data_IF_499693795015
#
_entry.id   IF_499693795015
#
_cell.length_a   1.000
_cell.length_b   1.000
_cell.length_c   1.000
_cell.angle_alpha   90.00
_cell.angle_beta   90.00
_cell.angle_gamma   90.00
#
_symmetry.space_group_name_H-M   'P 1'
#
loop_
_entity.id
_entity.type
_entity.pdbx_description
1 polymer ?
#
# COMPACT_ATOMS: atom_id res chain seq x y z
N UNK A 1 29.33 -12.24 -31.74
CA UNK A 1 28.12 -11.89 -31.26
C UNK A 1 28.20 -11.22 -29.97
N UNK A 2 28.11 -10.15 -29.35
CA UNK A 2 27.86 -9.25 -28.45
C UNK A 2 26.74 -9.83 -27.31
N UNK A 3 27.33 -10.04 -25.92
CA UNK A 3 26.77 -10.40 -25.36
C UNK A 3 26.42 -9.27 -24.37
N UNK A 4 24.99 -8.59 -24.13
CA UNK A 4 24.81 -8.04 -23.61
C UNK A 4 24.39 -8.81 -22.25
N UNK A 5 25.14 -7.91 -21.28
CA UNK A 5 24.34 -8.11 -20.13
C UNK A 5 22.99 -6.88 -19.74
N UNK A 6 22.28 -7.76 -18.95
CA UNK A 6 21.01 -6.80 -18.15
C UNK A 6 21.75 -6.14 -17.28
N UNK A 7 21.77 -4.82 -17.52
CA UNK A 7 21.79 -3.97 -16.55
C UNK A 7 20.27 -3.71 -15.98
N UNK A 8 19.49 -4.53 -15.36
CA UNK A 8 18.57 -3.88 -14.14
C UNK A 8 18.57 -3.21 -13.42
N UNK A 9 18.67 -2.34 -12.85
CA UNK A 9 18.75 -1.79 -11.54
C UNK A 9 17.34 -1.12 -10.66
N UNK A 10 17.02 -2.09 -9.89
CA UNK A 10 15.92 -2.07 -9.18
C UNK A 10 16.14 -1.25 -8.24
N UNK A 11 15.62 0.24 -7.19
CA UNK A 11 15.62 0.70 -6.56
C UNK A 11 14.45 0.58 -5.75
N UNK A 12 13.92 -0.22 -4.81
CA UNK A 12 12.95 -0.17 -4.09
C UNK A 12 13.16 0.62 -2.39
N UNK A 13 12.24 1.39 -2.52
CA UNK A 13 12.35 2.37 -1.44
C UNK A 13 10.80 1.86 -0.73
N UNK A 14 10.90 1.77 0.41
CA UNK A 14 9.81 2.64 1.59
C UNK A 14 8.44 3.23 1.02
N UNK A 15 7.37 2.99 0.56
CA UNK A 15 6.46 3.85 0.66
C UNK A 15 5.91 4.14 1.87
N UNK A 16 6.85 4.99 2.64
CA UNK A 16 6.45 6.29 3.65
C UNK A 16 5.66 6.87 2.35
N UNK A 17 5.02 7.54 2.55
CA UNK A 17 3.79 8.27 1.06
C UNK A 17 4.52 9.18 1.16
N UNK A 18 5.91 10.21 0.80
CA UNK A 18 6.02 11.59 0.34
C UNK A 18 5.89 11.13 -1.17
N UNK A 19 6.77 10.25 -2.24
CA UNK A 19 6.44 10.49 -3.42
C UNK A 19 5.43 10.20 -4.41
N UNK A 20 4.49 9.31 -3.98
CA UNK A 20 2.96 9.86 -4.51
C UNK A 20 2.11 10.78 -4.47
N UNK A 21 2.42 11.91 -4.09
CA UNK A 21 2.28 13.68 -3.62
C UNK A 21 1.60 13.42 -2.37
N UNK A 22 2.09 13.43 -0.61
CA UNK A 22 1.33 13.74 -0.05
C UNK A 22 2.11 14.07 0.73
N UNK A 23 1.93 15.77 1.15
CA UNK A 23 1.84 16.06 2.46
C UNK A 23 0.05 15.21 2.90
N UNK A 24 0.09 15.62 3.89
CA UNK A 24 -1.18 14.41 5.05
C UNK A 24 -2.15 15.61 4.81
N UNK A 25 -3.66 14.84 3.74
CA UNK A 25 -3.98 15.73 3.04
C UNK A 25 -3.55 17.34 2.56
N UNK A 26 -4.31 18.16 2.41
CA UNK A 26 -3.75 19.15 2.08
C UNK A 26 -3.36 19.75 3.20
N UNK A 27 -1.77 20.40 3.18
CA UNK A 27 -1.22 20.53 3.99
C UNK A 27 -2.19 22.10 3.71
N UNK A 28 -1.92 23.40 4.50
CA UNK A 28 -2.35 24.55 4.15
C UNK A 28 -1.69 25.30 2.21
N UNK A 29 -0.51 24.41 2.20
CA UNK A 29 0.63 24.93 1.21
C UNK A 29 -0.48 24.46 -0.05
N UNK A 30 -1.09 22.97 -0.23
CA UNK A 30 -1.49 22.83 -1.33
C UNK A 30 -0.51 22.21 -2.41
N UNK A 31 0.62 22.10 -2.15
CA UNK A 31 2.00 21.73 -2.84
C UNK A 31 1.86 20.49 -3.18
N UNK A 32 2.40 19.82 -4.83
CA UNK A 32 2.71 18.85 -5.05
C UNK A 32 3.99 18.56 -5.59
N UNK A 33 4.90 17.36 -5.14
CA UNK A 33 6.34 17.40 -5.28
C UNK A 33 6.40 16.38 -6.12
N UNK A 34 6.97 15.89 -7.46
CA UNK A 34 7.52 14.36 -7.58
C UNK A 34 9.07 14.40 -7.80
N UNK A 35 9.07 14.24 -6.68
CA UNK A 35 10.76 14.19 -6.14
C UNK A 35 12.01 13.66 -6.87
N UNK A 36 11.04 12.30 -6.92
CA UNK A 36 11.67 10.98 -7.59
C UNK A 36 11.15 10.49 -9.78
N UNK A 37 10.79 11.56 -9.74
CA UNK A 37 10.70 11.28 -11.50
C UNK A 37 11.79 11.62 -12.28
N UNK A 38 13.00 12.41 -11.66
CA UNK A 38 14.18 12.24 -12.05
C UNK A 38 14.52 10.85 -12.06
N UNK A 39 14.57 10.11 -10.89
CA UNK A 39 15.14 8.81 -10.92
C UNK A 39 14.31 7.92 -11.56
N UNK A 40 13.01 8.25 -11.46
CA UNK A 40 12.30 6.89 -12.44
C UNK A 40 12.07 7.29 -14.14
N UNK A 41 12.36 8.60 -14.42
CA UNK A 41 12.40 9.00 -15.77
C UNK A 41 13.62 8.32 -16.41
N UNK A 42 14.82 8.11 -15.65
CA UNK A 42 16.29 7.73 -16.12
C UNK A 42 16.41 6.53 -17.18
N UNK A 43 16.69 6.53 -18.13
CA UNK A 43 17.09 5.30 -19.29
C UNK A 43 17.69 4.13 -18.33
N UNK A 44 18.52 4.03 -17.16
CA UNK A 44 18.70 3.18 -16.58
C UNK A 44 18.13 2.59 -15.31
N UNK A 45 16.88 2.96 -15.49
CA UNK A 45 15.48 2.82 -14.36
C UNK A 45 14.78 1.87 -15.02
N UNK A 46 14.09 0.71 -15.14
CA UNK A 46 13.43 -0.38 -15.62
C UNK A 46 12.11 -0.16 -15.05
N UNK A 47 11.88 -0.02 -13.91
CA UNK A 47 10.60 -0.02 -13.16
C UNK A 47 10.40 0.90 -12.12
N UNK A 48 9.22 0.97 -11.47
CA UNK A 48 9.35 1.78 -10.50
C UNK A 48 8.78 0.72 -9.05
N UNK A 49 9.57 0.71 -8.39
CA UNK A 49 9.31 0.01 -7.59
C UNK A 49 8.19 0.60 -5.90
N UNK A 50 7.36 -0.35 -5.51
CA UNK A 50 6.40 0.26 -4.69
C UNK A 50 6.45 -0.87 -3.36
N UNK A 51 6.47 -0.44 -2.08
CA UNK A 51 6.03 -1.37 -1.05
C UNK A 51 4.53 -1.27 -1.09
N UNK A 52 3.58 -2.37 -0.84
CA UNK A 52 2.69 -1.91 -1.23
C UNK A 52 1.81 -2.16 -0.06
N UNK A 53 2.05 -1.60 1.03
CA UNK A 53 1.12 -1.88 2.31
C UNK A 53 -0.37 -0.85 2.33
N UNK A 54 -0.98 -0.52 1.04
CA UNK A 54 -1.80 0.51 1.45
C UNK A 54 -3.06 -0.15 1.90
N UNK A 55 -3.96 0.84 3.24
CA UNK A 55 -5.42 -0.24 3.53
C UNK A 55 -6.20 -0.54 2.40
N UNK A 56 -6.66 -1.56 3.21
CA UNK A 56 -7.78 -2.64 2.33
C UNK A 56 -9.16 -2.29 3.35
N UNK A 57 -8.85 -1.86 3.93
CA UNK A 57 -10.25 -1.97 4.81
C UNK A 57 -10.70 -0.85 5.67
N UNK A 58 -11.24 -0.50 6.54
CA UNK A 58 -11.95 0.25 7.75
C UNK A 58 -13.12 -0.69 8.37
N UNK A 59 -12.79 -2.21 8.62
CA UNK A 59 -14.04 -2.75 9.25
C UNK A 59 -13.91 -2.57 10.66
N UNK A 60 -15.53 -2.50 11.30
CA UNK A 60 -15.11 -2.63 12.59
C UNK A 60 -15.95 -3.59 13.48
N UNK A 61 -16.25 -4.18 14.72
CA UNK A 61 -16.89 -4.73 15.09
C UNK A 61 -18.40 -4.36 15.64
N UNK A 62 -18.64 -2.84 14.88
CA UNK A 62 -19.84 -2.48 14.95
C UNK A 62 -20.40 -3.13 13.66
N UNK A 63 -19.69 -2.82 12.57
CA UNK A 63 -20.03 -3.87 11.08
C UNK A 63 -20.97 -5.26 11.26
N UNK A 64 -20.82 -5.47 12.40
CA UNK A 64 -21.28 -6.99 12.17
C UNK A 64 -22.80 -6.85 12.46
N UNK A 65 -23.70 -5.77 13.15
CA UNK A 65 -24.48 -5.63 12.95
C UNK A 65 -25.26 -4.01 12.57
N UNK A 66 -24.27 -3.19 11.92
CA UNK A 66 -24.44 -2.34 11.08
C UNK A 66 -23.70 -2.88 9.74
N UNK A 67 -24.81 -2.35 8.62
CA UNK A 67 -24.21 -2.34 7.28
C UNK A 67 -22.72 -1.72 7.44
N UNK A 68 -21.20 -2.39 6.68
CA UNK A 68 -20.40 -1.60 6.39
C UNK A 68 -20.46 -0.47 5.61
N UNK A 69 -19.67 0.55 5.86
CA UNK A 69 -20.09 1.31 4.67
C UNK A 69 -19.06 1.42 3.52
N UNK A 70 -18.50 0.21 3.21
CA UNK A 70 -17.54 -0.32 2.15
C UNK A 70 -17.94 -1.69 1.97
N UNK A 71 -19.28 -1.83 2.47
CA UNK A 71 -19.67 -3.60 1.93
C UNK A 71 -19.04 -4.77 2.14
N UNK A 72 -18.18 -4.36 3.30
CA UNK A 72 -17.54 -5.23 4.09
C UNK A 72 -18.79 -6.54 4.89
N UNK A 73 -18.84 -7.77 4.61
CA UNK A 73 -19.80 -8.86 5.32
C UNK A 73 -19.44 -9.26 6.88
N UNK A 74 -17.51 -9.42 6.89
CA UNK A 74 -16.81 -9.82 7.76
C UNK A 74 -15.62 -8.77 7.79
N UNK A 75 -14.72 -8.69 8.63
CA UNK A 75 -13.21 -8.29 8.48
C UNK A 75 -12.41 -8.45 7.36
N UNK A 76 -12.16 -10.25 7.24
CA UNK A 76 -11.70 -10.59 5.75
C UNK A 76 -12.40 -10.93 4.72
N UNK A 77 -13.39 -10.17 4.11
CA UNK A 77 -14.14 -10.29 2.74
C UNK A 77 -13.15 -10.16 1.83
N UNK A 78 -13.32 -11.15 1.20
CA UNK A 78 -12.15 -11.27 -0.15
C UNK A 78 -12.89 -10.18 -0.75
N UNK A 79 -14.31 -10.26 -1.38
CA UNK A 79 -14.68 -9.42 -2.42
C UNK A 79 -14.85 -7.61 -2.00
N UNK A 80 -14.64 -7.49 -0.59
CA UNK A 80 -14.86 -5.97 -0.42
C UNK A 80 -13.16 -5.63 -0.18
N UNK A 81 -12.45 -6.46 0.28
CA UNK A 81 -10.94 -5.95 -0.09
C UNK A 81 -10.73 -6.06 -1.28
N UNK A 82 -11.10 -6.69 -2.17
CA UNK A 82 -10.32 -6.98 -3.90
C UNK A 82 -10.94 -5.78 -4.48
N UNK A 83 -12.07 -4.96 -4.54
CA UNK A 83 -12.71 -3.85 -4.37
C UNK A 83 -12.14 -2.97 -4.11
N UNK A 84 -11.61 -2.91 -2.76
CA UNK A 84 -10.77 -1.44 -1.84
C UNK A 84 -9.50 -1.48 -2.70
N UNK A 85 -9.10 -2.19 -3.77
CA UNK A 85 -8.49 -2.10 -4.14
C UNK A 85 -7.39 -1.05 -5.10
N UNK A 86 -9.18 -0.35 -5.95
CA UNK A 86 -8.75 0.34 -6.14
C UNK A 86 -10.15 1.88 -5.77
N UNK A 87 -10.33 1.58 -4.68
CA UNK A 87 -11.60 2.16 -4.06
C UNK A 87 -11.56 2.58 -2.53
N UNK A 88 -12.37 3.09 -1.61
CA UNK A 88 -12.41 3.51 -0.13
C UNK A 88 -11.10 4.29 0.23
N UNK A 89 -10.72 4.06 1.74
CA UNK A 89 -9.69 5.14 2.06
C UNK A 89 -8.42 5.08 1.76
N UNK A 90 -7.81 5.84 1.18
CA UNK A 90 -6.63 6.78 0.32
C UNK A 90 -6.78 6.67 -1.37
N UNK A 91 -8.30 6.14 -1.65
CA UNK A 91 -8.64 7.01 -2.84
C UNK A 91 -10.14 7.29 -2.96
N UNK A 92 -10.51 6.90 -2.56
CA UNK A 92 -12.35 8.24 -1.99
C UNK A 92 -11.91 9.06 -0.80
N UNK A 93 -11.94 8.84 0.29
CA UNK A 93 -11.81 9.24 1.47
C UNK A 93 -10.75 9.24 2.24
N UNK A 94 -10.36 10.03 2.99
CA UNK A 94 -9.10 10.17 4.06
C UNK A 94 -9.82 9.88 5.77
N UNK A 95 -9.25 10.21 6.68
CA UNK A 95 -9.85 10.65 8.09
C UNK A 95 -8.61 11.85 8.43
N UNK A 96 -9.25 12.97 8.93
CA UNK A 96 -8.47 14.05 9.14
C UNK A 96 -7.72 14.50 9.91
N UNK A 97 -8.00 13.66 11.51
CA UNK A 97 -7.03 13.37 12.45
C UNK A 97 -7.99 11.85 13.25
N UNK A 98 -7.07 11.35 14.30
CA UNK A 98 -7.48 10.36 15.13
C UNK A 98 -8.86 10.58 15.47
N UNK A 99 -9.39 11.51 15.72
CA UNK A 99 -10.61 11.88 16.56
C UNK A 99 -11.81 11.65 15.43
N UNK A 100 -11.72 12.28 14.08
CA UNK A 100 -12.59 11.79 12.99
C UNK A 100 -12.28 10.39 12.61
N UNK A 101 -11.25 9.75 12.52
CA UNK A 101 -11.04 8.11 12.88
C UNK A 101 -11.94 7.60 13.72
N UNK A 102 -11.75 7.63 14.88
CA UNK A 102 -12.84 7.11 15.86
C UNK A 102 -13.95 7.41 15.73
N UNK A 103 -14.59 8.45 15.30
CA UNK A 103 -15.91 8.84 14.90
C UNK A 103 -16.27 8.12 13.42
N UNK A 104 -15.84 7.95 13.05
CA UNK A 104 -15.34 7.01 11.17
C UNK A 104 -16.00 8.43 10.46
N UNK A 105 -15.77 9.77 10.97
CA UNK A 105 -15.96 10.70 10.17
C UNK A 105 -14.85 11.05 8.69
N UNK A 106 -15.54 10.26 7.53
CA UNK A 106 -14.72 10.35 6.25
C UNK A 106 -14.32 11.43 5.70
N UNK A 107 -13.42 11.90 5.46
CA UNK A 107 -13.23 13.07 4.55
C UNK A 107 -13.58 12.60 2.83
N UNK A 108 -13.91 12.88 2.45
CA UNK A 108 -13.57 12.84 0.39
C UNK A 108 -12.35 13.53 0.09
N UNK A 109 -11.47 12.55 -0.85
CA UNK A 109 -10.44 13.11 -1.40
C UNK A 109 -10.74 13.77 -2.91
N UNK A 110 -10.26 14.96 -2.83
CA UNK A 110 -10.28 16.10 -3.96
C UNK A 110 -9.18 16.70 -4.47
N UNK A 111 -9.20 17.54 -5.66
CA UNK A 111 -8.13 18.10 -5.74
C UNK A 111 -8.27 19.78 -5.55
N UNK A 112 -9.82 19.87 -5.18
CA UNK A 112 -10.44 21.37 -5.00
C UNK A 112 -10.13 22.34 -6.59
N UNK A 113 -9.74 21.26 -7.74
CA UNK A 113 -9.25 22.30 -8.94
C UNK A 113 -9.57 21.31 -10.00
N UNK A 114 -9.02 21.13 -11.15
CA UNK A 114 -9.75 21.02 -12.90
C UNK A 114 -10.02 19.18 -12.33
N UNK A 115 -10.15 18.52 -11.53
CA UNK A 115 -10.13 16.86 -11.77
C UNK A 115 -9.17 16.08 -11.82
N UNK A 116 -8.13 16.59 -11.47
CA UNK A 116 -6.81 15.93 -10.71
C UNK A 116 -6.80 15.28 -9.74
N UNK A 117 -7.89 14.64 -8.79
CA UNK A 117 -8.01 14.34 -7.30
C UNK A 117 -6.89 12.97 -7.17
N UNK A 118 -6.45 12.26 -8.34
CA UNK A 118 -5.36 10.93 -8.66
C UNK A 118 -4.19 11.63 -7.95
N UNK A 119 -3.33 12.49 -7.62
CA UNK A 119 -2.50 13.42 -7.23
C UNK A 119 -2.13 13.53 -5.78
N UNK A 120 -3.66 13.44 -4.89
CA UNK A 120 -4.13 12.99 -3.94
C UNK A 120 -4.53 11.28 -3.13
N UNK A 121 -4.29 10.97 -4.43
CA UNK A 121 -5.19 9.69 -3.78
C UNK A 121 -3.70 8.16 -3.80
N UNK A 122 -2.93 8.26 -2.94
CA UNK A 122 -2.02 7.60 -2.82
C UNK A 122 -2.11 5.87 -3.09
N UNK A 123 -3.34 5.76 -3.19
CA UNK A 123 -4.45 4.36 -4.29
C UNK A 123 -4.10 4.31 -5.27
N UNK A 124 -4.32 5.27 -6.18
CA UNK A 124 -4.71 5.57 -7.07
C UNK A 124 -3.14 5.36 -8.31
N UNK A 125 -2.73 4.19 -8.16
CA UNK A 125 -1.22 4.08 -8.94
C UNK A 125 -1.98 4.20 -10.55
N UNK A 126 -3.34 3.61 -11.11
CA UNK A 126 -3.29 3.38 -12.49
C UNK A 126 -3.74 5.45 -13.08
N UNK A 127 -4.22 6.46 -11.90
CA UNK A 127 -4.22 7.67 -12.22
C UNK A 127 -2.38 7.68 -12.31
N UNK A 128 -1.45 8.09 -11.35
CA UNK A 128 -0.23 8.28 -11.20
C UNK A 128 -0.13 7.88 -12.52
N UNK A 129 0.21 6.66 -12.77
CA UNK A 129 1.45 6.23 -13.67
C UNK A 129 0.93 6.37 -15.43
N UNK A 130 -0.41 6.95 -15.49
CA UNK A 130 -1.33 7.47 -16.70
C UNK A 130 -1.15 8.89 -16.99
N UNK A 131 -1.05 9.54 -16.23
CA UNK A 131 -0.99 11.10 -16.00
C UNK A 131 0.35 11.44 -16.54
N UNK A 132 0.68 12.68 -17.27
CA UNK A 132 1.79 13.78 -17.25
C UNK A 132 1.65 14.41 -15.51
N UNK A 133 3.06 14.24 -14.95
CA UNK A 133 3.20 14.74 -13.83
C UNK A 133 3.71 16.44 -13.51
N UNK A 134 2.89 17.53 -13.27
CA UNK A 134 2.82 18.60 -12.76
C UNK A 134 2.78 18.88 -11.86
N UNK A 135 3.85 19.60 -11.27
CA UNK A 135 4.23 20.33 -9.71
C UNK A 135 3.33 21.42 -9.44
N UNK A 136 2.93 20.98 -7.62
CA UNK A 136 2.50 22.27 -7.39
C UNK A 136 2.98 23.27 -6.65
N UNK A 137 3.20 24.40 -6.75
CA UNK A 137 3.69 25.75 -5.21
C UNK A 137 2.75 26.14 -5.18
N UNK A 138 2.46 26.48 -3.87
CA UNK A 138 1.63 27.54 -3.10
C UNK A 138 0.07 26.59 -3.77
N UNK A 139 -0.04 25.64 -4.18
CA UNK A 139 -1.25 24.66 -4.66
C UNK A 139 -1.70 25.71 -6.12
N UNK A 140 -0.82 26.20 -6.67
CA UNK A 140 -0.74 26.45 -7.86
C UNK A 140 0.08 25.66 -8.73
N UNK A 141 -0.40 25.10 -10.07
CA UNK A 141 -0.18 23.58 -10.71
C UNK A 141 1.31 24.75 -11.91
N UNK A 142 2.45 24.16 -12.07
CA UNK A 142 3.32 24.69 -12.89
C UNK A 142 2.89 24.29 -13.91
N UNK A 143 2.69 25.10 -15.58
CA UNK A 143 2.81 24.13 -16.84
C UNK A 143 3.33 23.27 -17.52
N UNK A 144 4.61 23.22 -17.20
CA UNK A 144 5.67 22.39 -17.40
C UNK A 144 5.59 21.01 -16.79
N UNK A 145 5.44 19.99 -17.26
CA UNK A 145 5.08 18.60 -16.82
C UNK A 145 7.03 18.25 -16.52
N UNK A 146 6.78 17.52 -15.55
CA UNK A 146 8.08 16.68 -14.80
C UNK A 146 8.59 15.75 -16.24
N UNK A 147 9.87 15.04 -15.60
CA UNK A 147 10.24 14.23 -17.13
C UNK A 147 9.90 12.79 -17.12
N UNK A 148 8.66 12.35 -15.82
CA UNK A 148 7.95 11.55 -16.25
C UNK A 148 6.80 11.29 -17.25
N UNK A 149 7.31 10.29 -18.14
CA UNK A 149 6.34 10.21 -19.48
C UNK A 149 5.31 8.95 -19.12
N UNK A 150 4.14 9.25 -19.03
CA UNK A 150 3.01 8.40 -19.00
C UNK A 150 3.05 7.06 -19.37
N UNK A 151 2.86 5.53 -18.64
CA UNK A 151 3.35 4.39 -18.98
C UNK A 151 4.29 3.90 -19.28
N UNK A 152 5.53 4.68 -19.36
CA UNK A 152 6.99 4.45 -19.28
C UNK A 152 7.48 3.47 -18.87
N UNK A 153 6.86 3.00 -17.69
CA UNK A 153 7.63 2.22 -16.87
C UNK A 153 6.91 1.50 -16.02
N UNK A 154 6.76 -0.19 -15.84
CA UNK A 154 6.00 -0.59 -15.32
C UNK A 154 6.02 -0.26 -13.64
N UNK A 155 5.22 -0.80 -12.52
CA UNK A 155 5.45 -0.87 -11.28
C UNK A 155 5.53 -2.43 -10.42
N UNK A 156 6.15 -2.42 -9.95
CA UNK A 156 6.52 -3.44 -9.29
C UNK A 156 6.55 -3.31 -8.07
N UNK A 157 5.18 -4.39 -6.97
CA UNK A 157 5.12 -4.48 -5.74
C UNK A 157 6.84 -5.19 -5.21
N UNK A 158 7.32 -4.12 -4.48
CA UNK A 158 8.67 -5.11 -3.72
C UNK A 158 8.27 -5.23 -2.56
N UNK A 159 7.77 -4.98 -1.82
CA UNK A 159 6.71 -5.37 -0.88
C UNK A 159 5.44 -5.13 -0.91
N UNK A 160 4.41 -6.38 -0.38
CA UNK A 160 3.65 -6.95 -0.59
C UNK A 160 2.97 -7.82 0.82
N UNK A 161 1.91 -7.36 1.47
CA UNK A 161 2.07 -7.97 2.69
C UNK A 161 0.58 -7.51 3.99
N UNK A 162 0.43 -8.32 4.72
CA UNK A 162 -0.07 -7.71 6.06
C UNK A 162 -0.08 -8.95 6.78
N UNK A 163 0.46 -8.34 8.41
CA UNK A 163 0.19 -9.59 9.66
C UNK A 163 -1.07 -10.24 9.30
N UNK A 164 -0.25 -11.34 10.10
CA UNK A 164 -1.36 -12.50 10.27
C UNK A 164 -2.63 -12.01 11.78
N UNK A 165 -3.11 -11.16 12.01
CA UNK A 165 -3.81 -10.47 13.19
C UNK A 165 -4.99 -9.73 12.63
N UNK A 166 -5.90 -9.77 13.44
CA UNK A 166 -7.31 -9.32 13.39
C UNK A 166 -7.35 -7.82 12.87
N UNK A 167 -8.20 -7.55 11.85
CA UNK A 167 -7.82 -6.53 11.27
C UNK A 167 -6.52 -5.69 10.73
N UNK A 168 -5.54 -6.48 9.97
CA UNK A 168 -4.39 -6.58 9.28
C UNK A 168 -4.48 -5.45 8.24
N UNK A 169 -5.73 -6.01 7.17
CA UNK A 169 -6.37 -4.89 6.28
C UNK A 169 -6.45 -3.62 6.39
N UNK A 170 -6.53 -3.37 7.66
CA UNK A 170 -7.16 -1.90 8.12
C UNK A 170 -5.75 -1.01 8.06
N UNK A 171 -4.44 -1.50 8.56
CA UNK A 171 -3.24 -1.17 8.34
C UNK A 171 -2.25 -1.99 7.79
N UNK A 172 -2.12 -2.30 6.80
CA UNK A 172 -1.42 -3.67 6.26
C UNK A 172 0.11 -3.58 6.73
N UNK A 173 0.72 -2.12 6.65
CA UNK A 173 2.40 -2.10 7.03
C UNK A 173 2.52 -1.87 8.71
N UNK A 174 1.62 -2.40 9.38
CA UNK A 174 1.97 -2.49 11.07
C UNK A 174 2.17 -3.95 11.39
N UNK A 175 3.52 -4.04 11.15
CA UNK A 175 3.92 -5.51 12.08
C UNK A 175 4.26 -5.58 13.69
N UNK A 176 3.81 -6.34 14.23
CA UNK A 176 3.59 -6.39 15.91
C UNK A 176 4.93 -6.70 16.39
N UNK A 177 6.18 -6.16 16.49
CA UNK A 177 7.12 -6.74 17.34
C UNK A 177 7.55 -6.44 18.46
N UNK A 178 7.28 -6.77 19.98
CA UNK A 178 7.73 -6.27 21.40
C UNK A 178 8.57 -5.67 21.40
N UNK A 179 10.13 -6.48 20.35
CA UNK A 179 11.22 -5.32 20.66
C UNK A 179 11.26 -3.90 19.70
N UNK A 180 10.83 -4.02 18.83
CA UNK A 180 10.46 -2.34 18.07
C UNK A 180 9.77 -1.43 18.68
N UNK A 181 10.56 -0.40 19.04
CA UNK A 181 9.72 1.21 19.68
C UNK A 181 8.74 1.45 18.09
N UNK A 182 8.48 0.86 17.00
CA UNK A 182 7.75 0.88 15.95
C UNK A 182 6.60 -0.06 16.28
N UNK A 183 6.67 -1.02 16.69
CA UNK A 183 5.65 -2.00 17.30
C UNK A 183 4.15 -1.47 17.74
N UNK A 184 3.19 -1.25 16.91
CA UNK A 184 1.72 -1.15 16.53
C UNK A 184 1.03 -1.83 16.48
N UNK A 185 -0.17 -1.98 16.04
CA UNK A 185 -1.23 -2.89 16.18
C UNK A 185 -2.26 -2.68 14.94
N UNK A 186 -2.81 -2.77 14.09
CA UNK A 186 -3.46 -2.68 13.09
C UNK A 186 -5.06 -1.75 14.36
N UNK A 187 -5.41 -0.50 13.13
CA UNK A 187 -6.41 0.46 14.01
C UNK A 187 -7.72 -0.45 14.18
N UNK A 188 -7.91 -0.53 15.19
CA UNK A 188 -9.43 -0.92 16.26
C UNK A 188 -9.11 -2.67 15.94
N UNK A 189 -7.73 -3.26 15.70
CA UNK A 189 -7.47 -4.30 16.01
C UNK A 189 -7.87 -4.72 17.85
N UNK A 190 -8.29 -6.00 17.84
CA UNK A 190 -8.09 -6.76 19.20
C UNK A 190 -6.87 -7.40 19.51
N UNK A 191 -5.95 -7.67 18.47
CA UNK A 191 -4.46 -8.05 18.77
C UNK A 191 -4.40 -9.37 18.64
N UNK A 192 -5.91 -10.46 18.33
CA UNK A 192 -5.82 -11.99 18.09
C UNK A 192 -5.23 -12.34 16.72
N UNK A 193 -4.61 -12.96 16.90
CA UNK A 193 -3.99 -13.82 15.79
C UNK A 193 -4.92 -14.15 14.45
N UNK A 194 -5.23 -14.02 13.38
CA UNK A 194 -6.41 -14.27 12.31
C UNK A 194 -5.22 -14.22 10.89
N UNK A 195 -5.10 -16.13 11.20
CA UNK A 195 -4.47 -16.45 9.54
C UNK A 195 -5.06 -16.26 8.63
N UNK A 196 -6.31 -16.40 8.55
CA UNK A 196 -7.56 -15.79 7.43
C UNK A 196 -7.69 -14.56 6.90
N UNK A 197 -7.38 -13.53 7.86
CA UNK A 197 -6.92 -12.31 7.37
C UNK A 197 -5.69 -11.89 6.32
N UNK A 198 -4.53 -12.48 6.68
CA UNK A 198 -3.46 -12.01 5.93
C UNK A 198 -3.56 -13.47 4.21
N UNK A 199 -4.09 -14.52 4.60
CA UNK A 199 -4.35 -15.10 3.30
C UNK A 199 -5.31 -14.48 2.47
N UNK A 200 -6.49 -14.03 2.67
CA UNK A 200 -7.77 -13.10 2.15
C UNK A 200 -6.95 -12.00 1.17
N UNK A 201 -6.20 -11.49 2.23
CA UNK A 201 -5.48 -10.02 1.66
C UNK A 201 -4.68 -10.06 0.85
N UNK A 202 -3.75 -11.50 0.75
CA UNK A 202 -3.14 -12.12 -0.56
C UNK A 202 -3.79 -12.79 -1.33
N UNK A 203 -5.13 -12.92 -1.68
CA UNK A 203 -5.86 -13.16 -2.65
C UNK A 203 -6.71 -12.34 -3.30
N UNK A 204 -6.89 -11.12 -2.54
CA UNK A 204 -7.74 -10.71 -2.96
C UNK A 204 -6.63 -9.44 -4.16
N UNK A 205 -5.40 -9.30 -3.38
CA UNK A 205 -4.11 -8.72 -4.75
C UNK A 205 -3.78 -9.53 -5.67
N UNK A 206 -3.35 -10.99 -5.65
CA UNK A 206 -3.42 -11.99 -6.30
C UNK A 206 -4.95 -11.90 -7.60
N UNK A 207 -6.07 -12.09 -7.35
CA UNK A 207 -7.04 -11.65 -7.82
C UNK A 207 -7.05 -10.69 -8.90
N UNK A 208 -7.08 -9.51 -8.55
CA UNK A 208 -7.10 -8.17 -8.81
C UNK A 208 -6.20 -7.93 -10.12
N UNK A 209 -4.90 -8.37 -9.92
CA UNK A 209 -3.86 -7.87 -10.60
C UNK A 209 -3.68 -9.46 -11.81
N UNK A 210 -4.09 -10.33 -11.48
CA UNK A 210 -4.33 -11.06 -12.46
C UNK A 210 -5.37 -11.07 -13.25
N UNK A 211 -6.64 -10.18 -12.80
CA UNK A 211 -7.82 -10.25 -13.41
C UNK A 211 -8.30 -9.58 -14.81
N UNK A 212 -6.64 -9.10 -15.48
CA UNK A 212 -6.68 -8.26 -16.54
C UNK A 212 -7.30 -6.88 -16.57
N UNK A 213 -8.06 -6.64 -15.57
CA UNK A 213 -8.56 -5.34 -14.87
C UNK A 213 -7.76 -4.57 -14.88
N UNK A 214 -7.08 -4.17 -14.62
CA UNK A 214 -5.53 -3.11 -14.65
C UNK A 214 -5.39 -2.99 -16.06
N UNK A 215 -4.82 -1.60 -15.85
CA UNK A 215 -4.47 -0.90 -17.37
C UNK A 215 -2.96 -2.11 -17.87
N UNK A 216 -3.03 -2.38 -18.72
CA UNK A 216 -2.17 -3.65 -19.59
C UNK A 216 -0.46 -3.27 -19.46
N UNK A 217 0.21 -3.57 -18.86
CA UNK A 217 1.93 -3.07 -18.58
C UNK A 217 1.87 -2.04 -17.68
N UNK A 218 0.89 -1.87 -16.63
CA UNK A 218 1.13 -0.98 -15.36
C UNK A 218 1.78 -1.70 -14.58
N UNK A 219 1.17 -2.64 -13.97
CA UNK A 219 1.59 -3.71 -12.80
C UNK A 219 1.20 -5.23 -13.40
N UNK A 220 2.37 -5.79 -13.51
CA UNK A 220 2.77 -7.41 -13.51
C UNK A 220 2.51 -8.23 -12.53
N UNK A 221 1.79 -9.47 -13.22
CA UNK A 221 1.14 -9.75 -11.85
C UNK A 221 2.40 -10.89 -11.52
N UNK A 222 3.52 -11.02 -12.07
CA UNK A 222 4.91 -11.86 -11.80
C UNK A 222 5.84 -10.85 -10.92
N UNK A 223 5.17 -9.33 -11.00
CA UNK A 223 6.28 -8.68 -10.13
C UNK A 223 5.37 -8.41 -8.60
N UNK A 224 5.04 -9.24 -7.85
CA UNK A 224 4.46 -9.06 -6.66
C UNK A 224 4.97 -10.03 -5.46
N UNK A 225 5.88 -8.67 -5.08
CA UNK A 225 6.98 -9.74 -3.98
C UNK A 225 6.41 -9.92 -2.79
N UNK A 226 5.44 -10.58 -2.12
CA UNK A 226 5.37 -10.90 -0.44
C UNK A 226 5.88 -10.63 0.50
N UNK A 227 6.57 -9.49 1.21
CA UNK A 227 6.70 -9.71 2.39
C UNK A 227 6.18 -10.37 3.69
N UNK A 228 7.17 -11.31 4.59
CA UNK A 228 7.96 -11.55 4.34
C UNK A 228 8.36 -12.94 4.76
N UNK A 229 9.29 -13.91 4.43
CA UNK A 229 9.17 -15.18 4.49
C UNK A 229 10.46 -15.35 6.00
N UNK A 230 10.28 -16.01 6.51
CA UNK A 230 10.96 -16.58 7.67
C UNK A 230 11.67 -17.79 7.20
N UNK A 231 12.88 -17.58 7.20
CA UNK A 231 14.15 -18.62 6.73
C UNK A 231 13.69 -19.66 7.62
N UNK A 232 13.71 -19.43 9.11
CA UNK A 232 13.67 -20.42 10.00
C UNK A 232 12.67 -21.95 9.83
N UNK A 233 13.07 -23.06 10.75
CA UNK A 233 12.27 -23.48 10.09
C UNK A 233 11.21 -24.50 11.07
N UNK A 234 10.24 -23.77 10.26
CA UNK A 234 9.39 -24.49 11.90
C UNK A 234 9.60 -25.95 12.15
N UNK A 235 8.73 -26.47 13.11
CA UNK A 235 8.44 -25.56 14.65
C UNK A 235 9.96 -25.53 15.18
N UNK A 236 11.01 -26.03 14.55
CA UNK A 236 12.58 -25.11 15.49
C UNK A 236 12.02 -24.11 16.06
N UNK A 237 11.71 -23.11 15.06
CA UNK A 237 11.37 -21.71 15.40
C UNK A 237 10.02 -21.23 15.62
N UNK A 238 9.22 -21.14 16.23
CA UNK A 238 9.98 -20.29 17.55
C UNK A 238 9.99 -21.54 18.72
N UNK A 239 10.11 -22.78 18.76
CA UNK A 239 9.79 -23.49 19.82
C UNK A 239 11.36 -23.93 20.84
N UNK A 240 12.47 -23.97 19.97
CA UNK A 240 13.96 -24.34 20.18
C UNK A 240 14.40 -23.01 20.56
N UNK A 241 14.18 -22.24 22.05
CA UNK A 241 14.52 -21.43 22.32
C UNK A 241 16.14 -21.01 23.03
N UNK A 242 16.59 -22.59 23.17
CA UNK A 242 18.37 -22.84 23.16
C UNK A 242 19.06 -22.07 22.05
N UNK A 243 18.62 -22.47 20.72
CA UNK A 243 19.42 -21.76 19.50
C UNK A 243 18.27 -20.58 19.12
N UNK A 244 17.08 -20.13 19.21
CA UNK A 244 16.83 -18.90 18.54
C UNK A 244 16.08 -18.23 19.80
N UNK A 245 16.92 -17.19 20.24
CA UNK A 245 17.03 -15.98 21.38
C UNK A 245 15.50 -15.70 21.24
N UNK A 246 14.91 -15.53 20.36
CA UNK A 246 13.96 -14.82 19.66
C UNK A 246 12.61 -15.39 19.65
N UNK A 247 12.12 -16.86 19.69
CA UNK A 247 11.70 -17.40 19.98
C UNK A 247 10.26 -16.79 20.65
N UNK A 248 10.61 -16.33 21.88
CA UNK A 248 9.50 -15.62 23.12
C UNK A 248 8.42 -14.54 21.79
N UNK A 249 9.29 -14.26 20.85
CA UNK A 249 8.64 -12.94 20.48
C UNK A 249 7.51 -13.32 19.01
N UNK A 250 7.77 -14.66 18.59
CA UNK A 250 6.93 -15.32 18.20
C UNK A 250 7.56 -15.13 16.50
N UNK A 251 6.74 -16.20 15.20
CA UNK A 251 6.83 -15.56 13.68
C UNK A 251 5.77 -14.56 13.67
N UNK A 252 6.45 -13.10 13.44
CA UNK A 252 5.63 -12.77 12.54
C UNK A 252 5.24 -12.85 11.63
N UNK A 253 6.13 -14.08 10.54
CA UNK A 253 5.96 -13.47 9.34
C UNK A 253 5.48 -14.69 8.31
N UNK A 254 4.86 -14.56 7.15
CA UNK A 254 4.39 -15.58 6.48
C UNK A 254 4.77 -17.15 6.84
N UNK A 255 3.96 -17.85 7.64
CA UNK A 255 4.92 -19.22 7.47
C UNK A 255 3.18 -20.40 7.08
#
# INVERSE_FOLDING_TARGET
MRNTFFNAAILSWQIIVPDFGMVTGPDSSGDVYFNLDPLWSSPAIDAVGIDNYMPRADWRDDDLTNASPDGFRTADDLQAMTTAITSGGGFAWYYASDAARRARERSPISDGLAGRSWVFRYKDIAGWWSNPHHERIGGVEIPTATSWIPRSKPVWFTELGCGAIDKGANQPNIFADPKSAESAVPYISNRTRADAMQRRFLEAHHAWWGSGRPPPGMVGPAHLFVWSWDARPFPSFPQNTSTWSDGATGASDIG
#
